data_IF_354580181650
#
_entry.id   IF_354580181650
#
_cell.length_a   1.000
_cell.length_b   1.000
_cell.length_c   1.000
_cell.angle_alpha   90.00
_cell.angle_beta   90.00
_cell.angle_gamma   90.00
#
_symmetry.space_group_name_H-M   'P 1'
#
loop_
_entity.id
_entity.type
_entity.pdbx_description
1 polymer ?
#
# COMPACT_ATOMS: atom_id res chain seq x y z
N UNK A 1 -17.50 0.27 -1.76
CA UNK A 1 -16.84 1.09 -0.47
C UNK A 1 -15.47 1.86 -0.73
N UNK A 2 -15.79 3.29 0.24
CA UNK A 2 -14.52 4.23 0.45
C UNK A 2 -13.86 3.75 1.70
N UNK A 3 -12.53 3.44 0.68
CA UNK A 3 -11.31 2.72 1.59
C UNK A 3 -10.33 3.93 1.80
N UNK A 4 -10.42 4.57 3.32
CA UNK A 4 -8.97 5.06 3.65
C UNK A 4 -7.70 4.85 4.00
N UNK A 5 -6.57 4.34 3.03
CA UNK A 5 -5.15 4.02 3.81
C UNK A 5 -4.16 4.57 3.69
N UNK A 6 -3.42 4.07 4.27
CA UNK A 6 -1.74 5.43 4.35
C UNK A 6 -0.62 4.39 4.82
N UNK A 7 0.20 4.26 3.97
CA UNK A 7 1.95 4.08 4.41
C UNK A 7 2.05 4.72 6.20
N UNK A 8 2.53 3.47 7.05
CA UNK A 8 2.98 4.16 8.21
C UNK A 8 4.27 5.18 8.12
N UNK A 9 4.23 5.54 9.09
CA UNK A 9 5.50 6.66 9.47
C UNK A 9 6.08 7.13 8.30
N UNK A 10 6.58 8.25 8.40
CA UNK A 10 7.65 9.50 7.92
C UNK A 10 9.45 9.40 7.87
N UNK A 11 9.52 10.26 7.28
CA UNK A 11 11.51 10.80 7.44
C UNK A 11 11.40 11.49 8.43
N UNK A 12 10.36 11.78 9.83
CA UNK A 12 11.06 12.72 10.89
C UNK A 12 10.35 11.87 11.83
N UNK A 13 9.78 10.76 11.44
CA UNK A 13 8.26 9.65 12.48
C UNK A 13 8.83 8.41 11.65
N UNK A 14 10.04 8.00 11.70
CA UNK A 14 11.01 7.04 11.29
C UNK A 14 9.86 5.76 11.80
N UNK A 15 10.22 4.32 11.19
CA UNK A 15 9.63 3.11 11.61
C UNK A 15 10.71 2.03 11.78
N UNK A 16 10.63 0.89 11.61
CA UNK A 16 11.35 0.04 11.59
C UNK A 16 12.27 0.02 10.88
N UNK A 17 13.63 -0.15 11.34
CA UNK A 17 14.72 -0.57 10.03
C UNK A 17 15.39 -1.71 10.63
N UNK A 18 16.17 -2.08 9.31
CA UNK A 18 16.79 -3.10 9.27
C UNK A 18 17.32 -3.63 7.96
N UNK A 19 16.84 -5.38 7.42
CA UNK A 19 17.57 -5.33 6.49
C UNK A 19 16.93 -4.49 5.17
N UNK A 20 15.69 -4.18 5.45
CA UNK A 20 15.01 -3.30 5.14
C UNK A 20 14.53 -1.85 5.54
N UNK A 21 14.06 -0.85 4.99
CA UNK A 21 13.56 0.52 5.71
C UNK A 21 12.03 0.76 5.77
N UNK A 22 11.43 0.36 6.59
CA UNK A 22 9.68 0.29 6.75
C UNK A 22 9.05 1.36 5.52
N UNK A 23 9.36 2.60 5.95
CA UNK A 23 9.02 3.95 5.36
C UNK A 23 8.94 3.40 4.15
N UNK A 24 10.10 3.31 3.85
CA UNK A 24 10.47 3.27 1.82
C UNK A 24 9.95 1.95 1.64
N UNK A 25 9.37 1.13 2.14
CA UNK A 25 8.97 -0.31 1.57
C UNK A 25 7.34 0.20 1.60
N UNK A 26 6.94 0.72 2.51
CA UNK A 26 5.55 1.12 2.60
C UNK A 26 4.94 2.34 1.90
N UNK A 27 6.05 2.95 0.85
CA UNK A 27 5.43 3.54 -0.15
C UNK A 27 5.99 3.03 -1.00
N UNK A 28 6.64 1.82 -1.44
CA UNK A 28 6.51 1.06 -3.01
C UNK A 28 4.73 0.65 -2.68
N UNK A 29 4.63 -0.37 -1.48
CA UNK A 29 3.14 -1.30 -1.88
C UNK A 29 2.12 0.03 -1.82
N UNK A 30 2.06 1.13 -1.28
CA UNK A 30 1.21 2.04 -1.14
C UNK A 30 0.21 2.15 -2.68
N UNK A 31 1.20 2.83 -3.72
CA UNK A 31 0.20 3.45 -5.13
C UNK A 31 -0.42 1.75 -5.61
N UNK A 32 0.28 0.59 -5.32
CA UNK A 32 -0.36 -0.31 -6.39
C UNK A 32 -1.18 -0.87 -5.71
N UNK A 33 -1.11 -0.64 -4.26
CA UNK A 33 -3.17 -1.23 -3.32
C UNK A 33 -3.87 -0.65 -3.68
N UNK A 34 -3.39 0.97 -3.76
CA UNK A 34 -4.61 1.58 -4.01
C UNK A 34 -5.04 1.60 -5.89
N UNK A 35 -4.24 1.45 -6.75
CA UNK A 35 -4.85 0.73 -8.42
C UNK A 35 -5.28 -0.21 -7.80
N UNK A 36 -4.86 -1.31 -7.40
CA UNK A 36 -5.54 -2.42 -7.15
C UNK A 36 -6.89 -2.78 -6.73
N UNK A 37 -7.30 -1.82 -5.55
CA UNK A 37 -8.64 -1.28 -4.92
C UNK A 37 -9.19 -0.72 -5.88
N UNK A 38 -9.18 0.20 -6.46
CA UNK A 38 -9.36 1.23 -7.68
C UNK A 38 -10.23 0.05 -9.00
N UNK A 39 -9.29 -0.77 -9.30
CA UNK A 39 -9.75 -1.74 -10.62
C UNK A 39 -10.69 -3.00 -9.52
N UNK A 40 -10.88 -2.87 -8.32
CA UNK A 40 -12.02 -3.47 -8.01
C UNK A 40 -13.15 -3.25 -7.38
N UNK A 41 -13.46 -1.56 -7.72
CA UNK A 41 -14.18 -0.56 -7.85
C UNK A 41 -14.33 -0.21 -6.49
N UNK A 42 -13.20 0.06 -5.68
CA UNK A 42 -13.73 0.76 -4.64
C UNK A 42 -12.96 2.38 -5.01
N UNK A 43 -13.67 2.92 -4.20
CA UNK A 43 -13.15 4.59 -3.83
C UNK A 43 -12.31 4.60 -2.66
N UNK A 44 -10.85 4.96 -2.98
CA UNK A 44 -9.67 5.27 -2.38
C UNK A 44 -9.28 6.60 -2.13
N UNK A 45 -8.83 6.80 -1.19
CA UNK A 45 -7.82 8.01 -0.34
C UNK A 45 -6.79 7.81 0.44
N UNK A 46 -5.97 7.98 -0.62
CA UNK A 46 -4.21 7.98 0.15
C UNK A 46 -4.43 9.22 1.26
N UNK A 47 -4.00 8.62 2.80
CA UNK A 47 -4.21 9.84 3.38
C UNK A 47 -2.73 9.63 4.68
N UNK A 48 -2.23 9.30 3.85
CA UNK A 48 -0.45 9.29 3.79
C UNK A 48 -0.22 10.91 4.26
N UNK A 49 0.33 11.14 5.50
CA UNK A 49 0.90 12.59 5.19
C UNK A 49 2.29 12.71 4.56
N UNK A 50 2.98 14.10 4.58
CA UNK A 50 4.39 14.63 4.37
C UNK A 50 4.94 14.22 5.69
N UNK A 51 6.53 14.87 5.96
CA UNK A 51 7.22 14.61 7.09
C UNK A 51 6.35 15.43 8.35
N UNK A 52 5.87 14.69 8.73
CA UNK A 52 5.67 15.14 10.58
C UNK A 52 5.75 14.54 11.77
N UNK A 53 5.79 15.42 12.74
CA UNK A 53 5.90 14.57 14.42
C UNK A 53 4.92 13.24 14.21
N UNK A 54 5.48 12.83 15.26
CA UNK A 54 4.71 10.85 15.37
C UNK A 54 3.17 11.22 15.69
N UNK A 55 2.97 12.36 16.64
CA UNK A 55 1.77 12.88 16.99
C UNK A 55 1.04 13.37 15.61
N UNK A 56 1.55 14.27 14.97
CA UNK A 56 1.10 15.21 14.21
C UNK A 56 0.74 13.56 13.04
N UNK A 57 1.23 13.11 12.72
CA UNK A 57 1.50 12.26 11.39
C UNK A 57 0.09 11.20 11.71
N UNK A 58 0.20 10.55 12.89
CA UNK A 58 -0.96 9.38 13.22
C UNK A 58 -2.29 10.12 13.02
N UNK A 59 -2.41 11.80 13.98
CA UNK A 59 -3.82 12.35 13.82
C UNK A 59 -4.08 12.93 12.46
N UNK A 60 -3.47 13.20 11.62
CA UNK A 60 -3.64 13.23 10.21
C UNK A 60 -4.72 12.02 9.55
N UNK A 61 -3.56 11.27 9.58
CA UNK A 61 -4.67 9.86 8.93
C UNK A 61 -5.89 9.49 9.43
N UNK A 62 -5.97 9.84 10.42
CA UNK A 62 -7.71 9.54 11.39
C UNK A 62 -8.19 10.79 11.08
N UNK A 63 -7.77 11.41 10.89
CA UNK A 63 -9.06 12.79 11.31
C UNK A 63 -9.17 12.73 9.47
N UNK A 64 -8.33 12.59 8.86
CA UNK A 64 -8.51 12.83 6.85
C UNK A 64 -9.67 11.33 6.71
N UNK A 65 -9.24 10.43 7.52
CA UNK A 65 -10.26 9.26 7.05
C UNK A 65 -11.26 9.35 7.90
N UNK A 66 -11.83 9.70 8.76
CA UNK A 66 -12.64 10.61 9.85
C UNK A 66 -13.74 11.55 8.99
N UNK A 67 -13.09 11.99 8.83
CA UNK A 67 -13.74 13.43 8.05
C UNK A 67 -14.56 13.22 6.36
N UNK A 68 -13.75 12.28 6.02
CA UNK A 68 -13.89 11.56 4.45
C UNK A 68 -15.50 10.93 4.64
N UNK A 69 -15.49 10.31 5.99
CA UNK A 69 -16.68 9.22 6.16
C UNK A 69 -15.93 7.51 5.32
N UNK A 70 -14.91 7.71 5.22
CA UNK A 70 -14.27 6.08 4.76
C UNK A 70 -15.71 5.15 5.67
N UNK A 71 -15.73 3.76 4.69
CA UNK A 71 -16.17 2.45 5.04
C UNK A 71 -14.88 1.86 5.97
N UNK A 72 -13.88 1.88 5.58
CA UNK A 72 -12.96 1.38 5.82
C UNK A 72 -11.64 2.05 6.30
N UNK A 73 -10.87 1.67 7.03
CA UNK A 73 -9.55 2.46 7.16
C UNK A 73 -8.33 1.16 7.51
N UNK A 74 -7.05 1.33 6.77
CA UNK A 74 -6.34 0.18 7.35
C UNK A 74 -4.81 0.93 7.08
N UNK A 75 -3.64 0.72 7.42
CA UNK A 75 -1.85 1.57 7.58
C UNK A 75 -1.57 0.66 7.35
N UNK A 76 -0.36 0.06 6.57
CA UNK A 76 0.51 -0.48 5.83
C UNK A 76 1.91 0.06 6.98
N UNK A 77 2.33 -1.32 7.80
CA UNK A 77 3.49 -1.55 8.34
C UNK A 77 4.57 -2.64 7.95
N UNK A 78 5.47 -2.64 8.71
CA UNK A 78 6.38 -3.52 8.95
C UNK A 78 7.31 -3.70 10.23
N UNK A 79 7.13 -4.98 11.05
CA UNK A 79 7.15 -4.95 12.04
C UNK A 79 8.76 -4.92 12.42
N UNK A 80 9.19 -4.93 14.17
CA UNK A 80 10.40 -5.42 14.38
C UNK A 80 10.30 -5.98 15.59
N UNK A 81 10.64 -7.07 16.13
CA UNK A 81 11.15 -7.56 17.17
C UNK A 81 12.02 -7.97 18.17
N UNK A 82 13.08 -7.78 17.23
CA UNK A 82 14.59 -8.00 17.35
C UNK A 82 15.68 -7.56 16.67
N UNK A 83 16.87 -7.54 17.55
CA UNK A 83 17.99 -6.83 16.71
C UNK A 83 18.71 -7.19 15.34
N UNK A 84 18.37 -8.70 15.33
CA UNK A 84 18.61 -9.64 13.75
C UNK A 84 18.15 -11.21 14.56
N UNK A 85 17.40 -11.45 13.44
CA UNK A 85 16.62 -12.72 13.55
C UNK A 85 16.98 -13.44 12.22
N UNK A 86 17.51 -14.81 12.18
CA UNK A 86 17.75 -15.61 11.64
C UNK A 86 17.01 -16.61 10.86
N UNK A 87 15.82 -16.41 10.30
CA UNK A 87 14.51 -17.32 9.75
C UNK A 87 13.39 -16.26 9.35
N UNK A 88 12.16 -16.87 9.97
CA UNK A 88 11.01 -16.62 9.49
C UNK A 88 10.06 -16.05 10.64
N UNK A 89 9.84 -14.68 10.91
CA UNK A 89 8.85 -14.49 11.75
C UNK A 89 7.15 -14.19 11.03
N UNK A 90 7.20 -13.77 9.96
CA UNK A 90 5.83 -14.16 9.19
C UNK A 90 5.19 -12.93 9.36
N UNK A 91 4.00 -13.03 8.99
CA UNK A 91 2.66 -12.03 8.88
C UNK A 91 1.75 -11.39 10.04
N UNK A 92 1.45 -10.61 10.03
CA UNK A 92 0.40 -10.44 11.87
C UNK A 92 -0.97 -9.10 10.82
N UNK A 93 -1.55 -9.16 11.43
CA UNK A 93 -2.72 -8.15 11.34
C UNK A 93 -3.46 -7.43 13.05
N UNK A 94 -3.63 -6.14 13.06
CA UNK A 94 -3.60 -5.99 14.10
C UNK A 94 -5.52 -5.20 13.79
N UNK A 95 -5.93 -5.20 14.51
CA UNK A 95 -7.70 -4.63 15.25
C UNK A 95 -7.80 -4.18 16.45
N UNK A 96 -8.78 -3.31 16.90
CA UNK A 96 -9.06 -2.87 18.31
C UNK A 96 -9.19 -4.45 19.10
N UNK A 97 -10.19 -5.11 18.84
CA UNK A 97 -10.16 -6.08 19.44
C UNK A 97 -11.06 -7.38 18.62
N UNK A 98 -11.08 -8.75 19.24
CA UNK A 98 -11.68 -9.41 18.56
C UNK A 98 -13.43 -9.51 17.78
N UNK A 99 -14.29 -8.26 18.57
CA UNK A 99 -15.32 -8.13 18.12
C UNK A 99 -15.37 -7.71 16.83
N UNK A 100 -14.48 -6.71 16.60
CA UNK A 100 -13.89 -5.52 15.66
C UNK A 100 -14.51 -5.74 14.31
N UNK A 101 -15.66 -5.27 13.81
CA UNK A 101 -16.19 -5.30 12.63
C UNK A 101 -14.71 -4.97 11.25
N UNK A 102 -13.96 -4.87 11.82
CA UNK A 102 -12.46 -5.05 10.06
C UNK A 102 -11.73 -6.44 10.88
N UNK A 103 -12.29 -7.02 11.62
CA UNK A 103 -11.76 -8.35 12.07
C UNK A 103 -12.01 -9.68 10.84
N UNK A 104 -13.11 -9.94 10.17
CA UNK A 104 -13.25 -10.44 8.91
C UNK A 104 -12.53 -10.05 7.87
N UNK A 105 -11.76 -8.54 7.59
CA UNK A 105 -11.36 -7.95 6.81
C UNK A 105 -9.47 -8.55 6.88
N UNK A 106 -9.41 -8.15 8.28
CA UNK A 106 -7.93 -8.30 8.52
C UNK A 106 -7.62 -9.67 8.37
N UNK A 107 -8.55 -10.77 8.89
CA UNK A 107 -8.64 -11.83 8.52
C UNK A 107 -8.09 -12.46 7.41
N UNK A 108 -9.12 -12.13 6.53
CA UNK A 108 -8.35 -12.37 4.42
C UNK A 108 -7.52 -11.63 4.07
N UNK A 109 -7.02 -10.38 4.91
CA UNK A 109 -5.52 -10.10 4.62
C UNK A 109 -4.57 -10.88 5.09
N UNK A 110 -4.33 -11.07 6.61
CA UNK A 110 -3.61 -12.18 7.04
C UNK A 110 -3.58 -13.47 6.04
N UNK A 111 -4.71 -13.80 5.70
CA UNK A 111 -5.11 -15.33 5.03
C UNK A 111 -4.12 -15.02 3.45
N UNK A 112 -4.10 -13.98 2.83
CA UNK A 112 -3.99 -13.79 1.55
C UNK A 112 -1.94 -13.67 1.62
N UNK A 113 -1.65 -13.41 2.42
CA UNK A 113 -0.17 -12.42 2.61
C UNK A 113 0.37 -14.39 2.93
N UNK A 114 -0.29 -14.91 4.09
CA UNK A 114 0.07 -16.27 4.71
C UNK A 114 0.48 -16.92 3.33
N UNK A 115 -0.94 -16.84 2.08
CA UNK A 115 -0.64 -18.04 1.62
C UNK A 115 0.21 -18.19 0.59
N UNK A 116 0.54 -16.63 0.31
CA UNK A 116 1.81 -15.97 -0.22
C UNK A 116 3.14 -16.98 0.17
N UNK A 117 3.28 -17.39 1.58
CA UNK A 117 4.35 -18.17 2.02
C UNK A 117 4.80 -17.19 3.12
N UNK A 118 4.39 -16.76 3.76
CA UNK A 118 4.95 -15.65 5.21
C UNK A 118 4.06 -16.86 5.88
N UNK A 119 5.17 -17.01 7.47
CA UNK A 119 4.53 -17.66 8.04
C UNK A 119 2.95 -16.70 8.68
N UNK A 120 2.12 -17.39 9.21
CA UNK A 120 0.89 -16.95 9.75
C UNK A 120 0.96 -16.48 11.55
N UNK A 121 1.03 -15.55 11.59
CA UNK A 121 1.28 -14.85 13.06
C UNK A 121 -0.62 -14.38 13.61
N UNK A 122 -1.41 -14.81 12.57
CA UNK A 122 -2.44 -14.24 12.79
C UNK A 122 -3.37 -12.98 13.21
N UNK A 123 -4.05 -12.91 13.73
CA UNK A 123 -4.78 -11.54 14.47
C UNK A 123 -4.30 -11.41 15.60
N UNK A 124 -3.95 -9.55 15.74
CA UNK A 124 -3.67 -8.88 17.02
C UNK A 124 -4.59 -8.00 17.54
N UNK A 125 -4.42 -7.78 18.91
CA UNK A 125 -5.72 -6.92 19.32
C UNK A 125 -4.75 -6.13 20.07
N UNK A 126 -5.21 -4.64 19.96
CA UNK A 126 -4.90 -3.59 21.11
C UNK A 126 -6.02 -2.78 20.62
N UNK A 127 -5.71 -1.62 22.32
CA UNK A 127 -6.99 -1.52 22.31
C UNK A 127 -6.26 0.15 22.54
N UNK A 128 -4.71 0.21 22.36
CA UNK A 128 -3.75 1.47 22.61
C UNK A 128 -3.35 1.53 21.38
N UNK A 129 -3.35 1.20 20.29
CA UNK A 129 -2.92 1.61 18.99
C UNK A 129 -3.76 3.13 18.72
N UNK A 130 -2.92 4.19 18.59
CA UNK A 130 -3.96 5.51 18.01
C UNK A 130 -4.73 5.42 17.10
N UNK A 131 -4.72 4.54 15.63
CA UNK A 131 -5.04 4.36 14.39
C UNK A 131 -6.40 3.35 14.93
N UNK A 132 -6.45 2.32 15.42
CA UNK A 132 -7.39 1.56 15.93
C UNK A 132 -7.94 2.11 17.02
N UNK A 133 -8.04 3.21 17.80
CA UNK A 133 -8.72 3.39 19.02
C UNK A 133 -9.23 5.00 18.39
N UNK A 134 -9.19 5.97 17.30
CA UNK A 134 -9.30 6.93 17.01
C UNK A 134 -10.09 6.92 15.71
N UNK A 135 -10.29 6.29 15.02
CA UNK A 135 -10.78 5.63 13.80
C UNK A 135 -12.13 5.58 14.04
N UNK A 136 -13.27 6.03 13.57
CA UNK A 136 -14.71 6.19 13.61
C UNK A 136 -15.20 4.91 13.03
N UNK A 137 -14.98 3.91 11.60
CA UNK A 137 -15.04 3.56 11.22
C UNK A 137 -13.78 1.90 11.52
N UNK A 138 -14.30 0.92 10.98
CA UNK A 138 -13.59 -0.53 11.12
C UNK A 138 -12.23 -0.04 10.83
N UNK A 139 -11.46 -0.92 11.43
CA UNK A 139 -9.98 -0.13 10.91
C UNK A 139 -9.04 -1.65 11.27
N UNK A 140 -7.80 -1.71 10.69
CA UNK A 140 -6.84 -2.75 10.92
C UNK A 140 -5.21 -1.96 10.49
N UNK A 141 -4.64 -2.61 10.68
CA UNK A 141 -3.14 -2.32 10.79
C UNK A 141 -2.43 -3.72 10.39
N UNK A 142 -1.59 -3.71 8.89
CA UNK A 142 -1.17 -4.64 8.12
C UNK A 142 0.22 -4.78 8.83
N UNK A 143 0.97 -5.62 9.54
CA UNK A 143 2.00 -5.45 9.52
C UNK A 143 2.40 -7.00 8.65
N UNK A 144 3.14 -6.41 7.07
CA UNK A 144 3.56 -7.14 6.16
C UNK A 144 4.58 -8.24 6.65
N UNK A 145 5.95 -8.38 7.24
CA UNK A 145 6.54 -8.97 7.34
C UNK A 145 7.76 -8.32 8.71
N UNK A 146 8.66 -8.62 8.97
CA UNK A 146 9.64 -8.29 10.00
C UNK A 146 10.87 -7.63 9.49
N UNK A 147 11.48 -6.62 9.37
CA UNK A 147 12.47 -6.07 8.72
C UNK A 147 13.81 -6.56 9.07
N UNK A 148 13.98 -7.48 10.05
CA UNK A 148 15.21 -7.89 10.92
C UNK A 148 15.49 -9.24 10.49
N UNK A 149 14.05 -9.78 10.14
CA UNK A 149 14.11 -11.47 9.78
C UNK A 149 14.37 -11.72 8.41
N UNK A 150 15.78 -12.77 8.23
CA UNK A 150 16.20 -13.13 7.04
C UNK A 150 15.30 -13.46 5.92
N UNK A 151 14.47 -14.98 6.62
CA UNK A 151 13.70 -15.38 5.69
C UNK A 151 12.13 -14.87 5.19
N UNK A 152 11.98 -13.85 5.82
CA UNK A 152 10.93 -12.79 5.74
C UNK A 152 11.16 -11.64 4.71
N UNK A 153 12.39 -11.75 4.79
CA UNK A 153 12.84 -10.25 3.56
C UNK A 153 13.46 -11.16 2.01
N UNK A 154 13.62 -12.08 2.64
CA UNK A 154 14.17 -13.19 1.48
C UNK A 154 12.54 -13.52 0.60
N UNK A 155 12.17 -13.98 1.32
CA UNK A 155 10.88 -14.15 0.90
C UNK A 155 9.53 -12.91 -0.03
N UNK A 156 10.21 -11.70 0.91
CA UNK A 156 9.49 -10.34 0.49
C UNK A 156 10.41 -9.71 -0.92
N UNK A 157 11.42 -10.15 -1.12
CA UNK A 157 12.53 -9.54 -2.24
C UNK A 157 12.25 -10.61 -3.12
N UNK A 158 11.58 -11.68 -3.14
CA UNK A 158 11.46 -12.71 -4.04
C UNK A 158 10.30 -12.66 -4.89
N UNK A 159 9.00 -12.25 -3.65
CA UNK A 159 7.53 -12.14 -4.32
C UNK A 159 7.65 -10.88 -5.28
N UNK A 160 7.80 -9.60 -4.71
CA UNK A 160 8.21 -8.57 -5.19
C UNK A 160 6.58 -7.64 -4.43
N UNK A 161 6.96 -6.13 -4.71
CA UNK A 161 6.13 -5.35 -4.29
C UNK A 161 4.43 -5.77 -4.70
N UNK A 162 4.81 -6.64 -5.91
CA UNK A 162 3.41 -6.27 -7.04
C UNK A 162 2.58 -7.83 -6.54
N UNK A 163 2.93 -8.44 -6.27
CA UNK A 163 2.32 -9.70 -5.74
C UNK A 163 2.14 -9.45 -4.26
N UNK A 164 2.55 -8.99 -3.18
CA UNK A 164 2.32 -8.21 -2.00
C UNK A 164 1.12 -7.28 -1.86
N UNK A 165 1.49 -6.53 -2.86
CA UNK A 165 0.17 -5.27 -3.05
C UNK A 165 -1.33 -6.08 -3.53
N UNK A 166 -1.13 -6.71 -4.32
CA UNK A 166 -2.16 -7.40 -4.87
C UNK A 166 -2.82 -8.25 -3.96
N UNK A 167 -2.00 -9.34 -3.13
CA UNK A 167 -2.50 -10.22 -1.93
C UNK A 167 -3.56 -9.14 -0.75
N UNK A 168 -2.65 -7.97 -0.48
CA UNK A 168 -3.21 -7.69 0.66
C UNK A 168 -4.83 -6.65 -0.31
N UNK A 169 -4.67 -6.16 -1.05
CA UNK A 169 -5.71 -5.57 -1.98
C UNK A 169 -7.17 -6.42 -2.05
N UNK A 170 -6.57 -7.98 -2.73
CA UNK A 170 -7.90 -9.03 -2.77
C UNK A 170 -8.17 -9.39 -1.36
N UNK A 171 -7.44 -9.03 -0.61
CA UNK A 171 -8.11 -9.23 0.87
C UNK A 171 -8.99 -8.42 1.73
N UNK A 172 -8.41 -7.36 1.33
CA UNK A 172 -9.80 -5.70 1.86
C UNK A 172 -10.95 -5.69 0.49
N UNK A 173 -10.73 -6.05 0.11
CA UNK A 173 -11.71 -5.75 -1.34
C UNK A 173 -12.82 -7.36 -1.42
N UNK A 174 -12.26 -8.47 -0.62
CA UNK A 174 -12.78 -10.07 -0.53
C UNK A 174 -13.03 -10.30 -2.18
N UNK A 175 -12.15 -9.78 -2.93
CA UNK A 175 -12.41 -10.24 -4.27
C UNK A 175 -11.43 -10.06 -5.06
N UNK A 176 -11.35 -11.56 -6.31
CA UNK A 176 -9.73 -11.32 -6.85
C UNK A 176 -9.87 -10.11 -7.83
N UNK A 177 -8.36 -9.61 -8.24
CA UNK A 177 -8.06 -9.12 -8.99
C UNK A 177 -8.09 -9.21 -10.41
N UNK A 178 -8.98 -8.94 -11.53
CA UNK A 178 -9.04 -9.92 -12.64
C UNK A 178 -7.39 -10.48 -13.05
N UNK A 179 -7.54 -11.34 -13.55
CA UNK A 179 -6.29 -11.88 -14.24
C UNK A 179 -5.85 -10.53 -15.73
N UNK A 180 -5.00 -10.41 -15.86
CA UNK A 180 -5.16 -9.50 -17.44
C UNK A 180 -5.44 -10.73 -18.19
N UNK A 181 -6.70 -10.82 -18.48
CA UNK A 181 -6.54 -11.75 -20.06
C UNK A 181 -5.51 -11.53 -20.64
N UNK A 182 -4.44 -12.26 -20.84
CA UNK A 182 -3.76 -12.23 -21.99
C UNK A 182 -4.88 -12.25 -23.42
N UNK A 183 -4.95 -10.87 -23.46
CA UNK A 183 -6.03 -10.57 -24.30
C UNK A 183 -5.43 -10.78 -26.02
N UNK A 184 -5.50 -11.85 -26.64
CA UNK A 184 -5.60 -12.12 -27.99
C UNK A 184 -4.21 -11.20 -28.50
N UNK A 185 -3.56 -12.24 -29.41
CA UNK A 185 -2.51 -11.70 -30.64
C UNK A 185 -3.88 -10.39 -31.44
N UNK A 186 -3.48 -9.12 -30.70
CA UNK A 186 -3.11 -7.82 -30.98
C UNK A 186 -2.10 -6.92 -30.57
N UNK A 187 -1.39 -6.73 -31.67
CA UNK A 187 -0.30 -5.77 -30.64
C UNK A 187 -0.35 -4.80 -29.56
N UNK A 188 -0.13 -5.28 -28.30
CA UNK A 188 -0.39 -4.63 -27.17
C UNK A 188 0.51 -3.38 -26.93
N UNK A 189 -0.24 -2.49 -26.82
CA UNK A 189 0.63 -1.02 -26.92
C UNK A 189 0.78 -0.46 -25.21
N UNK A 190 1.94 -0.41 -24.69
CA UNK A 190 2.03 0.16 -23.09
C UNK A 190 2.49 1.22 -23.86
N UNK A 191 1.91 2.83 -23.20
CA UNK A 191 1.89 3.55 -23.42
C UNK A 191 2.76 4.36 -21.60
N UNK A 192 3.87 5.19 -22.08
CA UNK A 192 4.51 5.63 -20.89
C UNK A 192 4.22 7.83 -20.76
N UNK A 193 3.73 7.44 -19.67
CA UNK A 193 3.80 8.41 -19.37
C UNK A 193 4.62 9.87 -18.75
N UNK A 194 5.48 10.65 -19.56
CA UNK A 194 6.27 11.29 -19.31
C UNK A 194 6.34 12.51 -18.52
N UNK A 195 5.20 12.61 -17.77
CA UNK A 195 4.11 14.05 -16.88
C UNK A 195 3.22 14.81 -17.79
N UNK A 196 2.72 15.18 -16.51
CA UNK A 196 1.47 16.46 -17.07
C UNK A 196 1.41 17.72 -17.41
N UNK A 197 1.59 18.40 -18.05
CA UNK A 197 1.33 20.00 -18.08
C UNK A 197 0.40 20.92 -18.03
N UNK A 198 0.17 21.92 -17.04
CA UNK A 198 -0.59 22.79 -17.70
C UNK A 198 -0.85 23.44 -19.20
N UNK A 199 1.02 23.63 -19.30
CA UNK A 199 1.31 24.39 -20.76
C UNK A 199 0.76 23.55 -22.16
N UNK A 200 0.58 23.82 -23.52
CA UNK A 200 0.95 22.67 -24.20
C UNK A 200 2.56 22.91 -25.12
N UNK A 201 3.04 24.24 -24.80
CA UNK A 201 4.24 24.14 -25.30
C UNK A 201 5.35 23.75 -24.15
N UNK A 202 5.34 23.79 -22.50
CA UNK A 202 6.02 23.13 -22.16
C UNK A 202 5.92 21.66 -21.99
N UNK A 203 4.98 20.91 -22.77
CA UNK A 203 4.26 19.83 -23.06
C UNK A 203 5.22 19.27 -24.13
N UNK A 204 5.35 19.99 -24.79
CA UNK A 204 5.86 19.65 -26.65
C UNK A 204 7.77 19.95 -26.50
N UNK A 205 7.88 20.61 -25.38
CA UNK A 205 9.48 20.87 -25.15
C UNK A 205 9.62 19.47 -24.88
N UNK A 206 9.13 19.00 -23.36
CA UNK A 206 9.54 17.92 -22.63
C UNK A 206 9.27 16.55 -23.82
N UNK A 207 8.08 16.75 -24.69
CA UNK A 207 7.87 15.34 -25.27
C UNK A 207 9.18 15.69 -26.63
N UNK A 208 9.55 16.87 -27.17
CA UNK A 208 10.89 16.45 -28.26
C UNK A 208 11.92 16.19 -27.14
N UNK A 209 12.25 16.55 -25.91
CA UNK A 209 13.46 16.27 -25.34
C UNK A 209 13.56 14.96 -24.93
N UNK A 210 12.36 14.25 -24.67
CA UNK A 210 12.26 12.59 -24.59
C UNK A 210 12.47 11.98 -25.59
N UNK A 211 11.91 12.65 -26.68
CA UNK A 211 12.20 12.09 -28.14
C UNK A 211 14.00 11.60 -28.64
N UNK A 212 14.22 12.92 -28.68
CA UNK A 212 15.60 13.46 -28.97
C UNK A 212 16.95 12.60 -28.14
N UNK A 213 16.01 11.80 -26.81
CA UNK A 213 17.23 11.23 -25.67
C UNK A 213 17.30 9.89 -25.91
N UNK A 214 15.58 9.17 -26.60
CA UNK A 214 15.65 7.83 -26.78
C UNK A 214 14.94 7.55 -27.59
N UNK A 215 15.36 8.15 -29.36
CA UNK A 215 14.48 7.97 -30.18
C UNK A 215 13.00 7.23 -30.08
N UNK A 216 12.46 7.38 -29.52
CA UNK A 216 11.19 6.98 -29.68
C UNK A 216 9.83 8.25 -29.89
N UNK A 217 9.34 8.22 -30.58
CA UNK A 217 8.06 8.86 -31.24
C UNK A 217 7.21 9.12 -29.75
N UNK A 218 7.16 10.80 -29.36
CA UNK A 218 6.36 11.50 -28.42
C UNK A 218 5.44 12.17 -29.09
N UNK A 219 4.38 11.95 -28.71
CA UNK A 219 2.80 12.65 -29.17
C UNK A 219 1.74 13.11 -27.82
N UNK A 220 1.43 14.29 -27.64
CA UNK A 220 0.64 14.53 -26.55
C UNK A 220 -0.47 14.45 -26.78
N UNK A 221 -1.83 13.90 -25.55
CA UNK A 221 -3.06 13.81 -25.35
C UNK A 221 -3.32 14.90 -24.37
N UNK A 222 -4.17 16.03 -24.44
CA UNK A 222 -4.95 16.43 -24.10
C UNK A 222 -6.10 15.72 -23.11
N UNK A 223 -6.33 16.11 -21.95
CA UNK A 223 -7.92 15.85 -21.01
C UNK A 223 -7.61 16.77 -20.12
N UNK A 224 -9.16 16.63 -19.74
CA UNK A 224 -10.16 17.64 -19.00
C UNK A 224 -9.74 16.71 -17.90
N UNK A 225 -9.13 16.90 -16.53
CA UNK A 225 -9.33 16.37 -15.51
C UNK A 225 -10.97 16.59 -14.51
#
# INVERSE_FOLDING_TARGET
MKIAIRAGHNTKATGSAGLINEVTENRKLLPLIINYLRQLGHEVLDVTPGALDRNSDLAYGVNKANEWGADIFFSLHFNNAYKSYNGSLGTEVWVYSNSSKSYPTAKRVVDKLSGLGFKDRGIKTSTELYELRNTKMPSFIVEVCFVEATGDIELYKKLGVNAISKAIAEGVANKEVPKESATTTGDCYYRVVCGSFKNKEIAQKRADEVQAKTGHECFLVSYVP
#
